data_IF_289889805060
#
_entry.id   IF_289889805060
#
_cell.length_a   1.000
_cell.length_b   1.000
_cell.length_c   1.000
_cell.angle_alpha   90.00
_cell.angle_beta   90.00
_cell.angle_gamma   90.00
#
_symmetry.space_group_name_H-M   'P 1'
#
loop_
_entity.id
_entity.type
_entity.pdbx_description
1 polymer ?
#
# COMPACT_ATOMS: atom_id res chain seq x y z
N UNK A 1 11.57 2.71 0.33
CA UNK A 1 12.63 1.51 0.08
C UNK A 1 14.21 2.29 -0.70
N UNK A 2 14.00 3.39 -1.80
CA UNK A 2 15.28 4.14 -1.95
C UNK A 2 15.94 4.81 -0.73
N UNK A 3 15.25 5.92 0.07
CA UNK A 3 16.18 6.11 1.14
C UNK A 3 16.70 5.19 2.35
N UNK A 4 15.99 4.10 2.28
CA UNK A 4 16.43 3.19 3.38
C UNK A 4 17.80 2.30 2.87
N UNK A 5 17.77 2.08 1.13
CA UNK A 5 18.78 1.80 0.46
C UNK A 5 20.35 2.85 0.71
N UNK A 6 19.92 3.82 0.51
CA UNK A 6 20.83 5.06 0.47
C UNK A 6 21.29 5.33 1.63
N UNK A 7 20.59 5.05 2.77
CA UNK A 7 21.25 5.17 4.19
C UNK A 7 21.86 4.01 4.92
N UNK A 8 21.50 3.12 4.20
CA UNK A 8 21.79 1.37 4.64
C UNK A 8 23.01 1.07 3.77
N UNK A 9 23.56 1.96 3.18
CA UNK A 9 24.46 1.91 2.06
C UNK A 9 24.41 0.16 1.00
N UNK A 10 22.82 -0.46 0.97
CA UNK A 10 22.81 -1.24 0.07
C UNK A 10 22.54 -0.77 -1.34
N UNK A 11 22.63 -1.87 -1.97
CA UNK A 11 22.25 -1.10 -3.41
C UNK A 11 20.57 -2.00 -3.51
N UNK A 12 19.70 -0.54 -4.05
CA UNK A 12 18.13 -1.52 -4.51
C UNK A 12 18.36 -1.88 -5.76
N UNK A 13 17.58 -3.19 -6.63
CA UNK A 13 17.36 -3.09 -7.78
C UNK A 13 15.67 -3.09 -7.66
N UNK A 14 15.42 -2.26 -8.54
CA UNK A 14 13.85 -2.16 -9.07
C UNK A 14 13.77 -3.03 -10.53
N UNK A 15 12.37 -4.02 -10.55
CA UNK A 15 11.96 -4.71 -11.50
C UNK A 15 10.98 -4.21 -12.08
N UNK A 16 10.72 -4.31 -13.36
CA UNK A 16 9.62 -3.57 -14.13
C UNK A 16 7.88 -4.36 -13.56
N UNK A 17 7.04 -3.65 -13.89
CA UNK A 17 5.75 -4.28 -13.59
C UNK A 17 5.40 -5.21 -15.05
N UNK A 18 4.71 -6.31 -14.49
CA UNK A 18 4.12 -7.22 -16.10
C UNK A 18 2.86 -6.14 -16.06
N UNK A 19 2.03 -6.38 -17.45
CA UNK A 19 1.38 -6.04 -18.17
C UNK A 19 -0.25 -5.76 -17.12
N UNK A 20 -0.38 -6.52 -16.11
CA UNK A 20 -1.05 -6.31 -15.37
C UNK A 20 -0.91 -5.27 -13.75
N UNK A 21 -0.03 -4.85 -14.41
CA UNK A 21 1.09 -3.70 -13.16
C UNK A 21 1.26 -4.47 -12.03
N UNK A 22 1.60 -5.24 -11.91
CA UNK A 22 2.22 -6.22 -10.42
C UNK A 22 3.66 -6.40 -10.82
N UNK A 23 4.72 -6.70 -9.90
CA UNK A 23 5.63 -7.13 -9.62
C UNK A 23 5.85 -7.78 -10.95
N UNK A 24 6.61 -8.29 -11.85
CA UNK A 24 6.92 -9.65 -13.07
C UNK A 24 7.93 -10.63 -12.52
N UNK A 25 7.47 -11.39 -12.48
CA UNK A 25 7.57 -12.54 -11.35
C UNK A 25 9.50 -13.19 -12.46
N UNK A 26 9.52 -13.13 -13.50
CA UNK A 26 10.43 -13.90 -14.66
C UNK A 26 11.87 -12.68 -14.18
N UNK A 27 11.23 -11.06 -13.87
CA UNK A 27 12.15 -10.38 -14.25
C UNK A 27 12.61 -10.31 -11.96
N UNK A 28 12.02 -10.65 -11.13
CA UNK A 28 12.27 -10.85 -9.94
C UNK A 28 13.39 -11.74 -10.38
N UNK A 29 13.19 -12.84 -10.61
CA UNK A 29 13.93 -14.43 -10.45
C UNK A 29 15.29 -14.11 -11.09
N UNK A 30 15.21 -13.26 -12.15
CA UNK A 30 16.36 -12.84 -12.88
C UNK A 30 17.27 -11.60 -12.09
N UNK A 31 16.64 -11.09 -11.29
CA UNK A 31 17.21 -10.52 -10.47
C UNK A 31 18.14 -10.49 -9.13
N UNK A 32 17.73 -11.23 -8.69
CA UNK A 32 17.99 -12.08 -7.30
C UNK A 32 19.30 -12.88 -7.31
N UNK A 33 20.30 -13.16 -6.57
CA UNK A 33 21.21 -13.75 -6.29
C UNK A 33 21.67 -13.91 -5.06
N UNK A 34 22.93 -14.72 -5.10
CA UNK A 34 23.03 -15.09 -3.50
C UNK A 34 23.55 -13.94 -2.21
N UNK A 35 23.89 -12.74 -3.16
CA UNK A 35 24.17 -11.57 -2.58
C UNK A 35 22.51 -10.47 -1.94
N UNK A 36 21.50 -11.30 -2.31
CA UNK A 36 20.46 -10.71 -2.22
C UNK A 36 20.18 -10.75 -0.59
N UNK A 37 19.70 -9.92 0.14
CA UNK A 37 19.53 -9.77 1.15
C UNK A 37 17.93 -9.79 1.90
N UNK A 38 16.96 -9.14 0.86
CA UNK A 38 15.46 -8.64 0.88
C UNK A 38 15.24 -8.89 -0.85
N UNK A 39 14.15 -10.15 -0.23
CA UNK A 39 12.81 -8.88 -1.63
C UNK A 39 11.79 -8.64 -0.95
N UNK A 40 11.00 -7.63 -1.82
CA UNK A 40 10.27 -7.05 -1.24
C UNK A 40 8.79 -6.94 -2.50
N UNK A 41 7.77 -7.70 -1.55
CA UNK A 41 6.16 -7.32 -2.67
C UNK A 41 5.41 -6.54 -2.27
N UNK A 42 4.56 -5.98 -2.81
CA UNK A 42 3.54 -4.83 -2.49
C UNK A 42 2.38 -5.50 -1.95
N UNK A 43 1.37 -5.32 -1.20
CA UNK A 43 0.60 -5.70 -1.19
C UNK A 43 -0.81 -5.06 -0.96
N UNK A 44 -1.16 -4.40 -2.27
CA UNK A 44 -2.04 -2.84 -2.36
C UNK A 44 -1.51 -1.69 -3.00
N UNK A 45 -1.03 -1.69 -4.08
CA UNK A 45 0.01 -0.44 -4.89
C UNK A 45 -0.83 0.64 -4.50
N UNK A 46 -0.52 1.35 -4.02
CA UNK A 46 -0.96 3.10 -4.37
C UNK A 46 -0.65 3.70 -5.82
N UNK A 47 -0.01 2.84 -6.79
CA UNK A 47 -0.57 3.54 -8.15
C UNK A 47 -1.20 2.51 -8.91
N UNK A 48 -1.55 1.30 -8.53
CA UNK A 48 -2.91 0.54 -9.52
C UNK A 48 -3.54 -0.18 -8.97
N UNK A 49 -3.61 0.22 -7.55
CA UNK A 49 -4.41 -0.65 -6.76
C UNK A 49 -4.07 -2.42 -6.76
N UNK A 50 -2.89 -2.81 -7.13
CA UNK A 50 -2.67 -4.33 -7.72
C UNK A 50 -1.96 -5.36 -6.25
N UNK A 51 -1.92 -5.92 -6.10
CA UNK A 51 -0.96 -7.30 -5.07
C UNK A 51 -0.54 -8.06 -6.14
N UNK A 52 1.32 -7.85 -5.60
CA UNK A 52 1.78 -8.36 -6.40
C UNK A 52 1.87 -10.02 -6.17
N UNK A 53 2.29 -10.55 -6.82
CA UNK A 53 2.69 -12.25 -6.93
C UNK A 53 3.01 -12.84 -5.45
N UNK A 54 2.88 -12.60 -4.40
CA UNK A 54 2.96 -12.76 -3.12
C UNK A 54 3.91 -14.02 -2.43
N UNK A 55 3.43 -15.36 -3.17
CA UNK A 55 3.32 -16.60 -2.79
C UNK A 55 4.46 -16.24 -3.69
N UNK A 56 4.43 -16.41 -5.18
CA UNK A 56 5.54 -16.58 -6.28
C UNK A 56 7.13 -15.43 -6.01
N UNK A 57 6.94 -14.45 -5.24
CA UNK A 57 7.93 -13.71 -4.94
C UNK A 57 8.39 -14.43 -3.74
N UNK A 58 8.06 -15.07 -2.56
CA UNK A 58 8.32 -15.51 -1.05
C UNK A 58 8.82 -16.73 -1.86
N UNK A 59 8.56 -17.63 -2.26
CA UNK A 59 9.49 -19.11 -3.27
C UNK A 59 10.48 -18.39 -4.07
N UNK A 60 11.05 -17.43 -4.72
CA UNK A 60 11.64 -16.71 -5.02
C UNK A 60 13.07 -16.27 -3.93
N UNK A 61 12.62 -15.97 -3.43
CA UNK A 61 13.13 -15.24 -1.82
C UNK A 61 13.85 -16.69 -0.77
N UNK A 62 12.95 -17.43 -1.16
CA UNK A 62 13.53 -18.70 -0.12
C UNK A 62 14.63 -19.73 -0.90
N UNK A 63 14.69 -19.55 -2.46
CA UNK A 63 15.35 -20.09 -3.21
C UNK A 63 16.92 -20.04 -3.20
N UNK A 64 17.14 -18.35 -3.10
CA UNK A 64 18.06 -17.64 -2.86
C UNK A 64 18.92 -17.26 -1.23
N UNK A 65 17.74 -17.80 -0.17
CA UNK A 65 18.07 -17.59 1.14
C UNK A 65 17.77 -16.05 1.33
N UNK A 66 17.48 -15.15 0.54
CA UNK A 66 16.56 -14.21 0.77
C UNK A 66 15.93 -13.95 1.77
N UNK A 67 15.69 -12.67 3.02
CA UNK A 67 14.33 -12.21 3.31
C UNK A 67 13.54 -12.02 2.68
N UNK A 68 11.91 -12.14 2.94
CA UNK A 68 10.58 -11.52 2.10
C UNK A 68 9.86 -10.51 2.96
N UNK A 69 9.92 -9.62 2.05
CA UNK A 69 8.93 -8.65 3.30
C UNK A 69 7.90 -8.21 2.28
N UNK A 70 6.41 -8.06 2.79
CA UNK A 70 5.55 -7.64 2.11
C UNK A 70 5.07 -6.32 2.78
N UNK A 71 5.38 -5.04 2.03
CA UNK A 71 4.81 -3.84 1.96
C UNK A 71 2.96 -3.96 1.96
N UNK A 72 2.35 -3.95 2.98
CA UNK A 72 0.73 -3.88 2.73
C UNK A 72 0.57 -2.87 3.82
N UNK A 73 1.06 -1.58 3.65
CA UNK A 73 0.87 -0.27 4.17
C UNK A 73 -0.65 0.37 4.31
N UNK A 74 -1.21 0.70 2.46
CA UNK A 74 -2.27 0.64 2.77
C UNK A 74 -3.16 -0.62 2.69
N UNK A 75 -2.79 -1.44 1.90
CA UNK A 75 -3.77 -2.56 1.66
C UNK A 75 -4.40 -3.53 2.94
N UNK A 76 -3.35 -3.37 3.89
CA UNK A 76 -3.49 -4.37 5.19
C UNK A 76 -5.05 -4.50 5.82
N UNK A 77 -5.63 -3.55 6.06
CA UNK A 77 -7.23 -3.11 6.25
C UNK A 77 -8.04 -3.11 5.05
N UNK A 78 -7.53 -3.49 4.11
CA UNK A 78 -8.82 -3.97 2.52
C UNK A 78 -8.72 -5.53 2.35
N UNK A 79 -7.31 -5.71 2.17
CA UNK A 79 -6.75 -6.88 1.80
C UNK A 79 -7.52 -8.46 2.78
N UNK A 80 -7.84 -7.75 3.62
CA UNK A 80 -8.44 -9.22 5.09
C UNK A 80 -9.85 -9.61 4.24
N UNK A 81 -10.72 -8.81 3.52
CA UNK A 81 -11.55 -8.95 3.22
C UNK A 81 -12.07 -9.58 1.53
N UNK A 82 -11.12 -9.66 0.84
CA UNK A 82 -10.41 -10.41 -0.36
C UNK A 82 -10.12 -11.66 -0.23
N UNK A 83 -9.68 -12.35 -1.71
CA UNK A 83 -9.56 -13.49 -1.50
C UNK A 83 -7.46 -13.31 -2.66
N UNK A 84 -7.28 -12.59 -2.13
CA UNK A 84 -5.98 -11.97 -2.32
C UNK A 84 -4.63 -12.94 -1.25
N UNK A 85 -4.02 -13.82 -2.03
CA UNK A 85 -2.77 -14.31 -0.93
C UNK A 85 -1.99 -12.97 -0.59
N UNK A 86 -1.63 -12.43 0.50
CA UNK A 86 -0.73 -12.11 1.03
C UNK A 86 -0.44 -11.76 2.09
N UNK A 87 -0.57 -12.50 3.06
CA UNK A 87 0.03 -12.52 4.39
C UNK A 87 0.58 -13.64 5.07
N UNK A 88 1.37 -13.51 6.13
CA UNK A 88 2.05 -14.43 6.94
C UNK A 88 1.30 -16.28 6.75
N UNK A 89 -0.26 -16.08 6.49
CA UNK A 89 -0.56 -17.63 6.39
C UNK A 89 -0.46 -17.86 4.89
N UNK A 90 -0.47 -17.45 4.25
CA UNK A 90 -0.51 -17.46 2.55
C UNK A 90 1.21 -17.67 1.87
N UNK A 91 2.08 -16.76 2.61
CA UNK A 91 3.17 -17.34 1.79
C UNK A 91 4.37 -17.48 2.77
N UNK A 92 5.83 -17.86 3.04
CA UNK A 92 6.56 -17.64 3.31
C UNK A 92 7.25 -16.34 3.54
N UNK A 93 6.54 -15.14 4.38
CA UNK A 93 6.96 -14.40 4.20
C UNK A 93 7.94 -13.47 5.97
N UNK A 94 8.79 -13.42 5.78
CA UNK A 94 9.37 -13.08 7.30
C UNK A 94 8.80 -11.53 7.82
N UNK A 95 8.52 -10.46 6.92
CA UNK A 95 8.08 -9.87 7.71
C UNK A 95 7.12 -8.70 6.68
N UNK A 96 6.00 -8.07 7.48
CA UNK A 96 5.12 -7.15 7.20
C UNK A 96 4.87 -6.13 7.41
N UNK A 97 4.57 -4.75 6.53
CA UNK A 97 4.28 -3.72 7.13
C UNK A 97 2.37 -3.24 7.08
N UNK A 98 2.25 -2.58 7.99
CA UNK A 98 1.11 -2.11 7.75
C UNK A 98 0.58 -0.82 8.80
N UNK A 99 -0.04 -0.11 7.96
CA UNK A 99 -0.34 1.17 8.46
C UNK A 99 -1.91 1.63 9.01
N UNK A 100 -2.22 1.54 10.56
CA UNK A 100 -3.19 1.47 10.62
C UNK A 100 -3.77 3.00 10.65
N UNK A 101 -2.79 3.88 10.12
CA UNK A 101 -3.13 5.16 10.37
C UNK A 101 -3.64 5.58 8.53
N UNK A 102 -3.70 4.67 7.96
CA UNK A 102 -4.01 4.86 6.42
C UNK A 102 -5.18 4.24 6.57
N UNK A 103 -5.86 3.36 5.75
CA UNK A 103 -7.32 2.52 5.73
C UNK A 103 -7.78 1.89 6.86
N UNK A 104 -6.63 1.82 8.25
CA UNK A 104 -7.33 1.24 9.38
C UNK A 104 -7.85 2.45 10.23
N UNK A 105 -8.10 3.84 9.55
CA UNK A 105 -8.56 5.02 9.84
C UNK A 105 -8.26 5.08 11.53
N UNK A 106 -6.92 5.03 12.45
CA UNK A 106 -6.14 5.52 13.37
C UNK A 106 -5.73 6.76 13.63
N UNK A 107 -5.22 7.64 14.03
CA UNK A 107 -4.81 8.86 13.92
C UNK A 107 -3.19 8.47 13.69
N UNK A 108 -2.72 9.43 12.51
CA UNK A 108 -1.50 9.65 12.40
C UNK A 108 0.07 9.92 13.61
N UNK A 109 0.69 9.66 14.19
CA UNK A 109 1.42 8.36 13.23
C UNK A 109 0.92 6.97 13.87
N UNK A 110 0.89 6.30 13.22
CA UNK A 110 -0.07 4.75 13.52
C UNK A 110 0.71 3.64 12.43
N UNK A 111 2.03 3.32 12.56
CA UNK A 111 2.78 2.44 11.65
C UNK A 111 3.16 0.94 11.87
N UNK A 112 2.89 -0.02 11.90
CA UNK A 112 3.32 -1.38 12.20
C UNK A 112 4.27 -2.09 11.31
N UNK A 113 5.13 -2.66 12.13
CA UNK A 113 5.95 -3.58 11.36
C UNK A 113 6.01 -4.99 12.40
N UNK A 114 5.40 -5.96 11.17
CA UNK A 114 4.89 -7.08 12.16
C UNK A 114 5.98 -8.12 12.11
N UNK A 115 6.92 -9.20 12.10
CA UNK A 115 7.84 -10.31 11.86
C UNK A 115 7.07 -11.76 12.13
N UNK A 116 7.18 -12.67 11.67
CA UNK A 116 7.16 -14.15 11.67
C UNK A 116 7.51 -14.59 12.99
N UNK A 117 8.80 -14.24 12.91
CA UNK A 117 9.75 -14.36 14.26
C UNK A 117 10.12 -13.54 15.19
N UNK A 118 10.29 -13.69 16.42
CA UNK A 118 10.65 -12.65 17.47
C UNK A 118 11.97 -12.24 17.22
N UNK A 119 12.94 -13.34 16.31
CA UNK A 119 14.57 -13.10 16.52
C UNK A 119 15.02 -12.09 15.29
N UNK A 120 13.64 -12.02 14.85
CA UNK A 120 13.81 -10.69 13.40
C UNK A 120 13.99 -9.60 13.93
N UNK A 121 13.13 -9.26 14.60
CA UNK A 121 13.27 -7.74 16.07
C UNK A 121 14.49 -7.78 16.28
N UNK A 122 14.98 -9.09 17.24
CA UNK A 122 15.92 -9.03 18.14
C UNK A 122 16.95 -9.17 18.06
N UNK A 123 17.41 -9.32 16.33
CA UNK A 123 18.30 -8.30 15.31
C UNK A 123 19.12 -7.26 15.66
N UNK A 124 17.71 -6.38 15.44
CA UNK A 124 18.06 -4.82 16.10
C UNK A 124 18.06 -4.37 17.22
N UNK A 125 18.29 -5.34 18.46
CA UNK A 125 18.49 -4.61 19.84
C UNK A 125 20.09 -4.46 19.65
N UNK A 126 20.07 -3.29 20.13
CA UNK A 126 21.23 -2.28 20.81
C UNK A 126 20.88 -2.37 22.46
N UNK A 127 22.25 -3.29 23.26
CA UNK A 127 22.22 -3.01 24.46
C UNK A 127 22.46 -1.42 24.66
N UNK A 128 20.86 -0.76 25.71
CA UNK A 128 21.18 0.40 25.95
C UNK A 128 20.81 0.58 27.79
N UNK A 129 22.41 0.76 28.19
CA UNK A 129 22.24 0.66 30.15
C UNK A 129 21.55 1.41 30.69
N UNK A 130 20.98 2.54 30.18
CA UNK A 130 20.11 3.77 30.72
C UNK A 130 18.58 3.41 30.97
N UNK A 131 17.87 2.13 29.93
CA UNK A 131 16.46 2.40 29.65
C UNK A 131 16.28 1.04 30.25
N UNK A 132 14.93 1.01 30.98
CA UNK A 132 14.48 -0.15 31.58
C UNK A 132 14.57 -1.45 30.70
N UNK A 133 13.98 -1.18 29.42
CA UNK A 133 13.97 -2.13 28.06
C UNK A 133 14.87 -1.98 27.88
N UNK A 134 15.62 -3.22 27.25
CA UNK A 134 16.96 -3.67 26.78
C UNK A 134 17.09 -3.13 25.50
N UNK A 135 15.74 -3.38 24.34
CA UNK A 135 16.10 -2.59 22.98
C UNK A 135 15.03 -2.35 22.74
N UNK A 136 15.50 -1.77 21.55
CA UNK A 136 14.00 -1.15 20.78
C UNK A 136 14.66 -1.43 19.45
N UNK A 137 13.71 -2.48 18.87
CA UNK A 137 13.23 -2.28 17.58
C UNK A 137 13.56 -1.44 16.26
N UNK A 138 13.75 -0.29 16.61
CA UNK A 138 13.31 1.08 15.76
C UNK A 138 14.47 1.89 15.73
N UNK A 139 14.98 2.35 14.66
CA UNK A 139 15.51 3.72 14.55
C UNK A 139 15.59 5.03 15.32
N UNK A 140 14.34 5.08 15.67
CA UNK A 140 13.75 6.05 16.32
C UNK A 140 13.41 6.00 17.88
N UNK A 141 14.30 6.56 18.65
CA UNK A 141 13.71 6.34 20.07
C UNK A 141 11.95 6.52 20.72
N UNK A 142 11.97 7.39 21.63
CA UNK A 142 10.57 7.35 22.27
C UNK A 142 9.69 7.89 21.30
N UNK A 143 8.12 7.27 21.38
CA UNK A 143 7.74 7.90 20.24
C UNK A 143 6.16 8.03 21.46
N UNK A 144 5.16 8.95 20.88
CA UNK A 144 4.03 9.04 21.44
C UNK A 144 3.43 7.80 21.52
N UNK A 145 2.63 7.52 22.36
CA UNK A 145 1.60 6.22 22.65
C UNK A 145 0.42 6.74 21.57
N UNK A 146 -0.08 8.07 21.73
CA UNK A 146 -1.34 8.44 21.17
C UNK A 146 -1.58 8.17 20.02
N UNK A 147 -0.90 7.31 18.98
CA UNK A 147 -1.32 6.55 17.74
C UNK A 147 -1.17 5.35 17.80
N UNK A 148 -0.63 4.62 18.75
CA UNK A 148 -1.33 3.28 19.49
C UNK A 148 -2.37 3.16 20.04
N UNK A 149 -2.72 3.92 20.79
CA UNK A 149 -3.46 3.99 21.93
C UNK A 149 -5.02 4.19 21.08
N UNK A 150 -4.82 5.25 19.51
CA UNK A 150 -6.18 5.26 18.56
C UNK A 150 -6.10 4.21 17.74
N UNK A 151 -5.02 3.58 17.09
CA UNK A 151 -4.48 2.44 16.45
C UNK A 151 -5.73 1.29 16.97
N UNK A 152 -5.51 0.60 18.36
CA UNK A 152 -5.94 -0.57 19.32
C UNK A 152 -7.57 0.37 19.22
N UNK A 153 -8.05 1.38 19.52
CA UNK A 153 -9.49 1.56 19.75
C UNK A 153 -10.28 1.90 18.35
N UNK A 154 -9.56 2.32 17.37
CA UNK A 154 -10.01 1.78 16.07
C UNK A 154 -10.30 0.24 15.48
N UNK A 155 -9.41 -0.34 16.03
CA UNK A 155 -9.30 -1.77 15.43
C UNK A 155 -10.47 -2.45 16.89
N UNK A 156 -10.36 -1.97 17.55
CA UNK A 156 -11.75 -2.47 18.39
C UNK A 156 -13.16 -2.24 18.36
N UNK A 157 -13.11 -1.25 17.81
CA UNK A 157 -14.56 -0.72 17.47
C UNK A 157 -14.82 -1.36 15.86
N UNK A 158 -14.25 -1.53 14.86
CA UNK A 158 -14.36 -1.73 13.72
C UNK A 158 -13.73 -2.80 13.19
N UNK A 159 -12.92 -3.68 13.90
CA UNK A 159 -12.75 -5.27 13.34
C UNK A 159 -13.87 -6.29 13.68
N UNK A 160 -14.34 -7.02 12.88
CA UNK A 160 -14.68 -6.84 11.23
C UNK A 160 -14.77 -6.54 10.37
N UNK A 161 -16.33 -6.14 11.05
CA UNK A 161 -17.88 -5.95 10.91
C UNK A 161 -17.27 -4.29 9.70
N UNK A 162 -16.88 -3.95 10.73
CA UNK A 162 -16.66 -1.77 9.81
C UNK A 162 -15.78 -1.92 9.16
N UNK A 163 -14.74 -2.49 9.47
CA UNK A 163 -13.79 -2.64 8.23
C UNK A 163 -14.19 -3.71 6.77
N UNK A 164 -14.80 -4.31 7.12
CA UNK A 164 -15.92 -4.75 5.79
C UNK A 164 -16.54 -4.01 4.92
N UNK A 165 -17.88 -3.44 5.74
CA UNK A 165 -18.62 -2.33 5.47
C UNK A 165 -17.79 -0.93 4.59
N UNK A 166 -16.53 -0.51 5.29
CA UNK A 166 -15.56 0.44 4.40
C UNK A 166 -14.93 -0.05 3.41
N UNK A 167 -14.52 -1.24 3.31
CA UNK A 167 -13.85 -1.94 2.00
C UNK A 167 -14.67 -1.90 0.90
N UNK A 168 -16.10 -2.84 1.35
CA UNK A 168 -17.02 -2.32 0.16
C UNK A 168 -17.08 -1.53 -0.26
N UNK A 169 -17.99 -0.91 0.87
CA UNK A 169 -18.58 0.87 -0.07
C UNK A 169 -17.36 1.45 -0.44
N UNK A 170 -16.07 1.07 -0.52
CA UNK A 170 -15.13 1.57 -0.62
C UNK A 170 -14.69 1.47 -2.43
N UNK A 171 -14.99 0.29 -2.60
CA UNK A 171 -14.86 -0.74 -3.83
C UNK A 171 -15.82 -0.09 -4.67
N UNK A 172 -16.77 -0.62 -4.05
CA UNK A 172 -18.24 0.11 -5.21
C UNK A 172 -17.99 1.61 -5.50
N UNK A 173 -17.36 2.74 -4.70
CA UNK A 173 -17.08 4.07 -4.96
C UNK A 173 -15.99 3.97 -6.19
N UNK A 174 -14.97 3.20 -6.26
CA UNK A 174 -14.60 3.07 -7.11
C UNK A 174 -14.27 2.60 -8.66
N UNK A 175 -15.19 1.62 -8.41
CA UNK A 175 -16.23 0.75 -9.50
C UNK A 175 -17.15 1.86 -10.25
N UNK A 176 -17.78 2.00 -9.69
CA UNK A 176 -18.57 3.86 -10.12
C UNK A 176 -17.34 5.05 -10.87
N UNK A 177 -16.71 4.95 -10.44
CA UNK A 177 -16.04 6.24 -10.80
C UNK A 177 -15.20 5.53 -11.96
N UNK A 178 -14.68 4.50 -11.83
CA UNK A 178 -14.10 4.10 -13.10
C UNK A 178 -14.77 3.94 -14.59
N UNK A 179 -16.52 2.96 -13.99
CA UNK A 179 -17.49 3.72 -14.61
C UNK A 179 -17.85 4.93 -15.62
N UNK A 180 -17.67 5.87 -14.22
CA UNK A 180 -17.93 7.09 -14.95
C UNK A 180 -17.12 7.48 -15.97
N UNK A 181 -15.90 7.25 -15.51
CA UNK A 181 -14.52 8.09 -16.35
C UNK A 181 -14.44 7.18 -17.79
N UNK A 182 -14.67 5.84 -17.96
CA UNK A 182 -14.94 4.85 -19.06
C UNK A 182 -16.21 5.68 -20.25
N UNK A 183 -17.32 5.63 -19.15
CA UNK A 183 -18.06 6.32 -19.99
C UNK A 183 -17.90 7.81 -20.66
N UNK A 184 -16.97 8.56 -20.25
CA UNK A 184 -16.35 10.21 -20.59
C UNK A 184 -15.44 9.76 -22.16
N UNK A 185 -14.93 8.32 -22.24
CA UNK A 185 -13.99 7.73 -23.32
C UNK A 185 -12.76 8.08 -22.22
N UNK A 186 -12.14 8.10 -21.69
CA UNK A 186 -11.30 8.02 -20.62
C UNK A 186 -10.77 6.36 -20.83
N UNK A 187 -9.62 6.00 -20.78
CA UNK A 187 -8.61 4.74 -20.70
C UNK A 187 -8.45 4.43 -19.32
N UNK A 188 -9.16 3.62 -18.46
CA UNK A 188 -9.40 3.05 -17.38
C UNK A 188 -8.50 2.18 -16.83
N UNK A 189 -8.28 1.77 -16.21
CA UNK A 189 -7.06 0.44 -15.64
C UNK A 189 -8.40 -0.07 -14.96
N UNK A 190 -9.38 -1.54 -14.83
CA UNK A 190 -10.35 -1.63 -13.84
C UNK A 190 -9.31 -1.70 -12.74
N UNK A 191 -10.30 -1.64 -11.46
CA UNK A 191 -10.35 -1.03 -9.77
C UNK A 191 -10.15 -3.21 -10.13
N UNK A 192 -9.02 -3.41 -8.97
CA UNK A 192 -9.32 -4.56 -8.04
C UNK A 192 -8.97 -4.38 -6.63
N UNK A 193 -8.68 -3.26 -6.51
CA UNK A 193 -8.85 -2.86 -4.98
C UNK A 193 -9.64 -1.32 -5.11
N UNK A 194 -9.75 -0.69 -3.72
CA UNK A 194 -10.33 0.79 -3.58
C UNK A 194 -9.32 1.89 -4.42
N UNK A 195 -8.88 1.77 -5.59
CA UNK A 195 -8.44 2.64 -6.50
C UNK A 195 -8.56 2.86 -7.89
N UNK A 196 -8.99 4.26 -8.72
CA UNK A 196 -9.21 4.10 -10.11
C UNK A 196 -7.68 4.94 -10.71
N UNK A 197 -7.11 4.81 -11.69
CA UNK A 197 -6.09 4.86 -12.37
C UNK A 197 -6.55 5.16 -13.78
N UNK A 198 -6.78 6.57 -14.20
CA UNK A 198 -7.09 6.71 -15.82
C UNK A 198 -6.19 7.38 -16.65
N UNK A 199 -6.26 7.33 -17.91
CA UNK A 199 -5.86 8.31 -18.90
C UNK A 199 -6.20 9.42 -19.15
N UNK A 200 -6.10 10.65 -17.85
CA UNK A 200 -6.36 11.79 -18.22
C UNK A 200 -5.91 12.98 -18.49
N UNK A 201 -5.91 13.83 -19.97
CA UNK A 201 -5.32 14.86 -20.24
C UNK A 201 -4.82 15.93 -19.21
N UNK A 202 -3.43 16.43 -19.41
CA UNK A 202 -2.83 17.24 -18.74
C UNK A 202 -3.25 18.16 -17.80
N UNK A 203 -4.01 18.93 -19.46
CA UNK A 203 -4.59 20.52 -19.02
C UNK A 203 -5.88 20.25 -18.43
N UNK A 204 -6.77 18.89 -18.19
CA UNK A 204 -8.04 19.03 -17.12
C UNK A 204 -7.60 18.16 -15.81
N UNK A 205 -6.48 17.74 -15.71
CA UNK A 205 -5.56 17.08 -14.58
C UNK A 205 -5.33 18.52 -13.64
N UNK A 206 -4.61 19.50 -14.29
CA UNK A 206 -4.32 20.74 -13.92
C UNK A 206 -5.39 21.55 -13.50
N UNK A 207 -6.48 21.74 -14.04
CA UNK A 207 -7.74 21.86 -14.17
C UNK A 207 -9.07 21.30 -13.05
N UNK A 208 -8.27 20.16 -12.94
CA UNK A 208 -8.88 20.03 -11.58
C UNK A 208 -8.50 19.95 -10.37
N UNK A 209 -7.08 20.29 -10.17
CA UNK A 209 -6.16 20.79 -9.05
C UNK A 209 -6.40 22.18 -8.54
N UNK A 210 -6.59 23.14 -9.99
CA UNK A 210 -7.00 24.51 -9.74
C UNK A 210 -8.03 24.84 -9.31
N UNK A 211 -9.33 24.29 -9.32
CA UNK A 211 -10.68 23.62 -9.09
C UNK A 211 -10.72 23.01 -7.69
N UNK A 212 -9.01 22.94 -6.53
CA UNK A 212 -8.86 22.59 -5.60
C UNK A 212 -9.16 20.43 -4.90
N UNK A 213 -9.01 20.21 -5.83
CA UNK A 213 -9.14 18.57 -6.13
C UNK A 213 -7.72 18.63 -5.54
N UNK A 214 -7.48 17.27 -4.67
CA UNK A 214 -6.48 16.44 -4.19
C UNK A 214 -6.28 15.18 -4.65
N UNK A 215 -5.69 15.57 -6.18
CA UNK A 215 -5.69 13.98 -6.87
C UNK A 215 -4.03 14.80 -7.27
N UNK A 216 -3.71 13.65 -7.88
CA UNK A 216 -1.89 12.56 -8.02
C UNK A 216 -2.31 11.96 -9.44
N UNK A 217 -0.96 11.61 -9.63
CA UNK A 217 -0.86 10.91 -10.87
C UNK A 217 0.10 9.47 -10.20
N UNK A 218 -0.17 8.70 -11.17
CA UNK A 218 0.54 7.59 -11.13
C UNK A 218 1.85 7.88 -11.81
N UNK A 219 3.22 6.70 -11.74
CA UNK A 219 4.58 7.22 -11.83
C UNK A 219 4.72 7.06 -13.31
N UNK A 220 3.29 6.52 -14.00
CA UNK A 220 3.40 6.94 -15.17
C UNK A 220 2.55 7.72 -16.28
N UNK A 221 1.87 8.45 -15.51
CA UNK A 221 0.78 9.76 -15.64
C UNK A 221 -0.17 9.65 -15.94
N UNK A 222 -1.17 8.66 -15.36
CA UNK A 222 -2.54 8.64 -14.94
C UNK A 222 -2.95 9.41 -14.18
N UNK A 223 -4.06 9.90 -13.89
CA UNK A 223 -5.03 10.05 -13.07
C UNK A 223 -4.98 9.29 -12.03
N UNK A 224 -4.88 9.67 -10.56
CA UNK A 224 -4.93 8.69 -9.79
C UNK A 224 -6.08 9.25 -8.61
N UNK A 225 -7.08 8.20 -8.19
CA UNK A 225 -7.76 8.45 -7.42
C UNK A 225 -8.09 7.23 -6.48
N UNK A 226 -7.77 7.38 -4.71
CA UNK A 226 -7.59 6.52 -3.79
C UNK A 226 -9.20 6.51 -3.21
N UNK A 227 -9.85 6.05 -3.28
CA UNK A 227 -11.22 5.43 -2.53
C UNK A 227 -10.90 5.06 -1.03
N UNK A 228 -10.47 6.33 -0.01
CA UNK A 228 -10.09 6.03 1.64
C UNK A 228 -11.99 5.70 2.01
N UNK A 229 -11.81 5.22 3.47
CA UNK A 229 -13.22 5.42 3.58
C UNK A 229 -13.87 6.50 4.14
N UNK A 230 -13.28 7.72 4.49
CA UNK A 230 -14.11 8.84 4.07
C UNK A 230 -14.09 9.67 2.85
N UNK A 231 -13.91 8.76 1.61
CA UNK A 231 -14.37 9.32 0.12
C UNK A 231 -16.18 9.07 0.23
N UNK A 232 -16.94 10.16 -0.44
CA UNK A 232 -18.17 9.76 -0.19
C UNK A 232 -18.24 9.79 -1.65
N UNK A 233 -19.56 9.18 -2.10
CA UNK A 233 -20.07 9.07 -3.24
C UNK A 233 -20.81 10.23 -4.06
N UNK A 234 -20.72 11.13 -3.26
CA UNK A 234 -21.31 12.70 -3.42
C UNK A 234 -20.30 13.00 -3.46
N UNK A 235 -19.13 13.33 -2.60
CA UNK A 235 -17.38 13.82 -3.55
C UNK A 235 -17.42 13.15 -4.74
N UNK A 236 -17.34 12.34 -5.12
CA UNK A 236 -16.74 11.57 -6.34
C UNK A 236 -17.93 12.37 -7.59
N UNK A 237 -19.25 12.22 -7.01
CA UNK A 237 -20.21 12.88 -8.32
C UNK A 237 -20.30 14.41 -8.34
N UNK A 238 -19.30 15.48 -7.82
CA UNK A 238 -18.80 16.53 -7.56
C UNK A 238 -17.82 16.77 -8.77
N UNK A 239 -16.75 15.25 -8.06
CA UNK A 239 -15.36 15.20 -8.77
C UNK A 239 -15.65 15.36 -10.29
N UNK A 240 -16.58 14.13 -10.64
CA UNK A 240 -17.15 14.45 -11.87
C UNK A 240 -17.64 15.32 -12.74
N UNK A 241 -18.64 16.24 -12.23
CA UNK A 241 -19.16 17.17 -12.17
C UNK A 241 -18.51 17.83 -13.02
N UNK A 242 -17.60 18.08 -12.07
CA UNK A 242 -16.09 19.19 -12.76
C UNK A 242 -15.32 19.35 -13.53
N UNK A 243 -15.17 17.80 -13.61
CA UNK A 243 -14.40 17.18 -14.78
C UNK A 243 -14.80 18.01 -15.48
N UNK A 244 -16.88 17.32 -16.05
CA UNK A 244 -17.54 17.63 -17.58
C UNK A 244 -17.48 18.64 -17.62
N UNK A 245 -17.58 20.12 -16.50
CA UNK A 245 -17.35 21.04 -16.73
C UNK A 245 -15.98 21.82 -17.28
N UNK A 246 -14.51 21.38 -17.09
CA UNK A 246 -13.64 21.72 -17.22
C UNK A 246 -13.20 21.14 -19.10
N UNK A 247 -14.01 20.28 -19.39
CA UNK A 247 -13.94 19.95 -20.79
C UNK A 247 -14.94 20.29 -21.87
N UNK A 248 -15.91 21.04 -20.99
CA UNK A 248 -16.95 22.35 -21.94
C UNK A 248 -15.63 23.55 -22.65
#
# INVERSE_FOLDING_TARGET
FTKAAEVLGVELRTVPLDDDFRADVDAVAAAVNDGTALVVGVAGSTEYGRVDPIPELAAIAEEVGARFHVDAAWGGFVLPFTDHAWAFADAAVDTLTIDPHKYGQAPVPAGGLLAREDAALDALAVDTPYLESRSQATLTGTRSGAGVAGAVAAMDALWPDGYREAAERAADNADWLADELADRGYRVVEPELPLVAADVPESEFESLRDAGWKVSRTGAGELRVVCMPHVTRSALRAFVDDLDRIRR
#
